data_IF_993832008143
#
_entry.id   IF_993832008143
#
_cell.length_a   1.000
_cell.length_b   1.000
_cell.length_c   1.000
_cell.angle_alpha   90.00
_cell.angle_beta   90.00
_cell.angle_gamma   90.00
#
_symmetry.space_group_name_H-M   'P 1'
#
loop_
_entity.id
_entity.type
_entity.pdbx_description
1 polymer ?
#
# COMPACT_ATOMS: atom_id res chain seq x y z
N UNK A 1 15.98 -6.96 15.35
CA UNK A 1 14.56 -6.88 15.80
C UNK A 1 14.48 -5.15 16.32
N UNK A 2 15.66 -4.91 17.15
CA UNK A 2 15.60 -3.33 17.56
C UNK A 2 15.24 -2.32 16.82
N UNK A 3 15.45 -2.64 15.25
CA UNK A 3 16.19 -0.77 14.35
C UNK A 3 14.91 -1.83 13.11
N UNK A 4 13.78 -2.58 13.44
CA UNK A 4 12.63 -2.97 12.84
C UNK A 4 11.71 -2.15 12.59
N UNK A 5 11.45 -1.51 13.42
CA UNK A 5 10.53 -0.25 13.23
C UNK A 5 10.65 1.08 12.27
N UNK A 6 11.92 1.21 12.44
CA UNK A 6 12.61 2.33 11.74
C UNK A 6 13.28 1.84 10.19
N UNK A 7 13.48 0.30 9.97
CA UNK A 7 13.79 -0.24 8.60
C UNK A 7 12.61 -0.50 8.24
N UNK A 8 11.56 -1.02 8.77
CA UNK A 8 10.24 -1.06 8.30
C UNK A 8 9.34 0.35 7.28
N UNK A 9 9.97 1.54 8.10
CA UNK A 9 9.35 2.61 8.10
C UNK A 9 9.46 3.41 6.79
N UNK A 10 11.04 3.07 6.04
CA UNK A 10 12.01 3.36 5.21
C UNK A 10 11.00 2.42 4.07
N UNK A 11 11.01 1.40 4.35
CA UNK A 11 10.54 0.09 3.47
C UNK A 11 9.34 0.95 2.84
N UNK A 12 8.51 0.89 3.90
CA UNK A 12 6.79 1.52 3.82
C UNK A 12 7.31 2.95 2.66
N UNK A 13 8.02 3.64 2.74
CA UNK A 13 7.94 4.94 1.95
C UNK A 13 8.26 4.78 1.06
N UNK A 14 9.17 3.85 0.21
CA UNK A 14 9.83 2.92 -0.76
C UNK A 14 8.65 2.76 -2.04
N UNK A 15 8.05 2.36 -0.90
CA UNK A 15 6.85 1.34 -1.77
C UNK A 15 5.37 2.20 -1.97
N UNK A 16 5.29 3.29 -1.06
CA UNK A 16 3.92 4.20 -1.26
C UNK A 16 4.69 4.82 -2.55
N UNK A 17 6.06 5.44 -2.60
CA UNK A 17 6.73 6.19 -4.09
C UNK A 17 6.32 5.30 -5.49
N UNK A 18 6.92 4.11 -5.35
CA UNK A 18 6.68 3.15 -6.42
C UNK A 18 5.33 3.02 -6.65
N UNK A 19 3.87 3.34 -5.50
CA UNK A 19 2.97 2.97 -6.61
C UNK A 19 2.32 3.89 -7.03
N UNK A 20 2.98 5.14 -6.05
CA UNK A 20 2.75 6.39 -6.69
C UNK A 20 2.97 6.67 -8.04
N UNK A 21 4.13 6.34 -7.74
CA UNK A 21 4.59 6.47 -9.41
C UNK A 21 4.09 5.58 -10.72
N UNK A 22 3.84 4.68 -10.11
CA UNK A 22 3.00 3.73 -11.35
C UNK A 22 1.80 4.50 -11.77
N UNK A 23 1.21 4.89 -10.86
CA UNK A 23 0.10 5.44 -10.36
C UNK A 23 0.03 6.82 -11.93
N UNK A 24 0.99 7.59 -11.51
CA UNK A 24 1.69 8.64 -12.64
C UNK A 24 1.89 8.65 -13.91
N UNK A 25 2.86 7.21 -14.16
CA UNK A 25 2.95 6.02 -15.15
C UNK A 25 1.53 6.02 -16.06
N UNK A 26 0.94 5.11 -14.87
CA UNK A 26 -0.16 4.06 -16.32
C UNK A 26 -1.37 4.85 -16.06
N UNK A 27 -1.18 5.34 -15.38
CA UNK A 27 -3.01 6.45 -15.44
C UNK A 27 -4.28 5.32 -15.36
N UNK A 28 -3.82 4.32 -14.41
CA UNK A 28 -4.88 3.09 -14.22
C UNK A 28 -5.07 2.89 -12.69
N UNK A 29 -5.39 3.35 -12.42
CA UNK A 29 -6.05 3.53 -10.06
C UNK A 29 -6.74 2.50 -10.41
N UNK A 30 -7.75 1.59 -11.59
CA UNK A 30 -8.28 0.58 -11.13
C UNK A 30 -7.80 -0.86 -11.21
N UNK A 31 -6.79 -1.24 -11.62
CA UNK A 31 -5.37 -1.64 -11.86
C UNK A 31 -4.55 -1.84 -11.00
N UNK A 32 -4.73 -0.89 -10.17
CA UNK A 32 -3.87 -1.04 -9.05
C UNK A 32 -5.07 -1.37 -7.53
N UNK A 33 -6.12 -0.69 -7.57
CA UNK A 33 -7.38 -1.72 -6.56
C UNK A 33 -7.10 -2.70 -6.75
N UNK A 34 -7.87 -3.69 -8.04
CA UNK A 34 -7.74 -4.55 -8.17
C UNK A 34 -6.57 -5.44 -7.92
N UNK A 35 -5.13 -5.06 -8.15
CA UNK A 35 -4.14 -6.04 -7.81
C UNK A 35 -4.56 -6.14 -6.19
N UNK A 36 -4.56 -5.12 -5.61
CA UNK A 36 -4.57 -5.00 -4.04
C UNK A 36 -5.07 -6.12 -3.52
N UNK A 37 -6.80 -5.99 -4.05
CA UNK A 37 -7.97 -6.53 -3.71
C UNK A 37 -7.25 -8.49 -3.90
N UNK A 38 -7.48 -8.30 -5.23
CA UNK A 38 -6.86 -9.70 -5.26
C UNK A 38 -5.59 -10.42 -4.33
N UNK A 39 -5.20 -9.77 -4.18
CA UNK A 39 -3.74 -9.99 -3.12
C UNK A 39 -4.15 -10.42 -1.74
N UNK A 40 -5.40 -9.46 -1.19
CA UNK A 40 -5.90 -9.87 -0.22
C UNK A 40 -6.91 -10.55 -0.02
N UNK A 41 -7.86 -11.47 -1.19
CA UNK A 41 -8.27 -12.52 -0.74
C UNK A 41 -7.90 -13.74 -1.17
N UNK A 42 -6.29 -13.32 -2.25
CA UNK A 42 -5.58 -14.72 -2.33
C UNK A 42 -4.16 -15.06 -0.91
N UNK A 43 -4.07 -13.63 -0.16
CA UNK A 43 -3.32 -14.11 1.28
C UNK A 43 -4.35 -14.11 1.90
N UNK A 44 -3.68 -15.08 3.35
CA UNK A 44 -3.92 -15.23 4.52
C UNK A 44 -3.82 -14.00 5.89
N UNK A 45 -3.58 -12.84 4.82
CA UNK A 45 -3.31 -11.50 5.44
C UNK A 45 -4.20 -10.72 5.65
N UNK A 46 -4.26 -9.90 6.91
CA UNK A 46 -5.52 -9.25 6.78
C UNK A 46 -4.92 -7.78 6.33
N UNK A 47 -5.76 -7.53 5.50
CA UNK A 47 -5.56 -6.61 4.48
C UNK A 47 -5.55 -4.68 5.49
N UNK A 48 -6.21 -5.21 6.81
CA UNK A 48 -6.10 -3.90 7.50
C UNK A 48 -5.60 -4.19 9.33
N UNK A 49 -4.40 -4.50 9.21
CA UNK A 49 -3.78 -4.96 10.54
C UNK A 49 -3.61 -4.22 11.70
N UNK A 50 -3.81 -4.90 12.65
CA UNK A 50 -3.51 -3.99 13.59
C UNK A 50 -2.48 -2.78 14.04
N UNK A 51 -2.29 -1.88 14.26
CA UNK A 51 -1.60 -0.32 13.94
C UNK A 51 0.08 -1.18 14.70
N UNK A 52 0.52 -2.07 15.95
CA UNK A 52 1.27 -2.63 16.47
C UNK A 52 2.01 -3.47 15.64
N UNK A 53 1.13 -4.60 15.51
CA UNK A 53 1.60 -5.17 13.97
C UNK A 53 2.32 -4.40 12.44
N UNK A 54 1.76 -4.00 12.27
CA UNK A 54 1.75 -3.04 11.35
C UNK A 54 3.53 -2.11 11.53
N UNK A 55 3.35 -2.13 13.16
CA UNK A 55 4.42 -1.24 13.38
C UNK A 55 5.68 -2.08 13.29
N UNK A 56 5.77 -3.02 13.59
CA UNK A 56 6.98 -4.31 14.53
C UNK A 56 6.89 -5.42 13.08
N UNK A 57 6.00 -5.43 12.65
CA UNK A 57 6.46 -6.44 11.38
C UNK A 57 5.83 -6.32 10.08
N UNK A 58 5.10 -4.93 9.74
CA UNK A 58 4.76 -4.68 8.60
C UNK A 58 6.11 -4.25 7.62
N UNK A 59 6.28 -4.88 6.34
CA UNK A 59 7.51 -4.16 5.77
C UNK A 59 6.99 -3.36 5.04
N UNK A 60 5.48 -3.85 4.46
CA UNK A 60 5.25 -3.23 3.37
C UNK A 60 3.66 -1.95 4.15
N UNK A 61 3.05 -1.31 3.03
CA UNK A 61 1.91 -0.02 3.37
C UNK A 61 0.88 -1.94 3.37
N UNK A 62 -0.37 -1.56 4.38
CA UNK A 62 -1.35 -2.11 4.61
C UNK A 62 -1.77 -2.12 3.28
N UNK A 63 -2.49 -3.12 2.59
CA UNK A 63 -3.43 -3.42 1.33
C UNK A 63 -4.37 -2.51 1.61
N UNK A 64 -5.24 -2.09 2.46
CA UNK A 64 -6.57 -0.97 2.13
C UNK A 64 -5.81 0.63 1.95
N UNK A 65 -4.84 0.57 2.54
CA UNK A 65 -3.99 2.08 2.80
C UNK A 65 -3.30 2.51 1.23
N UNK A 66 -3.06 0.98 0.50
CA UNK A 66 -3.25 1.45 -1.09
C UNK A 66 -4.01 1.05 -1.84
N UNK A 67 -4.89 1.12 -1.88
CA UNK A 67 -6.55 1.23 -2.54
C UNK A 67 -6.52 2.32 -2.22
N UNK A 68 -6.74 2.60 -0.82
CA UNK A 68 -6.80 4.19 -0.81
C UNK A 68 -6.21 5.64 -0.79
N UNK A 69 -4.92 4.94 -1.51
CA UNK A 69 -3.98 5.91 -2.21
C UNK A 69 -4.15 6.11 -3.35
N UNK A 70 -4.76 4.65 -4.51
CA UNK A 70 -5.28 4.60 -5.76
C UNK A 70 -6.59 5.76 -5.65
N UNK A 71 -7.04 5.56 -5.22
CA UNK A 71 -8.63 6.61 -4.83
C UNK A 71 -8.26 8.07 -4.68
N UNK A 72 -7.72 8.05 -3.66
CA UNK A 72 -6.83 9.56 -3.73
C UNK A 72 -6.44 9.99 -4.75
N UNK A 73 -5.54 9.34 -5.55
CA UNK A 73 -5.21 9.99 -6.86
C UNK A 73 -5.77 10.12 -7.67
N UNK A 74 -6.78 9.39 -8.14
CA UNK A 74 -7.99 9.46 -9.03
C UNK A 74 -9.10 10.42 -8.41
N UNK A 75 -9.56 10.82 -7.49
CA UNK A 75 -10.10 12.02 -7.30
C UNK A 75 -9.28 13.32 -7.27
N UNK A 76 -8.07 12.99 -7.38
CA UNK A 76 -7.64 15.11 -7.45
C UNK A 76 -7.22 15.02 -9.21
N UNK A 77 -7.49 13.91 -9.83
CA UNK A 77 -7.77 13.87 -11.20
C UNK A 77 -9.10 13.48 -11.85
N UNK A 78 -9.96 14.17 -11.87
CA UNK A 78 -10.93 13.59 -12.58
C UNK A 78 -10.97 14.20 -13.67
N UNK A 79 -11.67 13.02 -14.83
CA UNK A 79 -11.44 12.74 -16.45
C UNK A 79 -12.02 14.65 -16.81
#
# INVERSE_FOLDING_TARGET
LATAPAANWVTRRMEAEADWKALEVTRDPESIEGAMVGLSETSLGDPDPPAWTQLLLGTHPPLADRVAMARAWASRRPP
#
